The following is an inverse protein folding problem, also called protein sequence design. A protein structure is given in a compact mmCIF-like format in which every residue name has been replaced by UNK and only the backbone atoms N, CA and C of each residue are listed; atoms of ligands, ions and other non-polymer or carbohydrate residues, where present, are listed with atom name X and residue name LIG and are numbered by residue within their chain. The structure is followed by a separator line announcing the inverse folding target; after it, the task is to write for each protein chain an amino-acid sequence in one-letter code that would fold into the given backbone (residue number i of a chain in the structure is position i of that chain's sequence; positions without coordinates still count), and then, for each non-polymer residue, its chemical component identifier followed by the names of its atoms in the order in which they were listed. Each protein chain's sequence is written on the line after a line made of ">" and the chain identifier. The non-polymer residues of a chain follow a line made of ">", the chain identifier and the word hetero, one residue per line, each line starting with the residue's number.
data_IF_244788102194
#
_entry.id   IF_244788102194
#
_cell.length_a   1.000
_cell.length_b   1.000
_cell.length_c   1.000
_cell.angle_alpha   90.00
_cell.angle_beta   90.00
_cell.angle_gamma   90.00
#
_symmetry.space_group_name_H-M   'P 1'
#
loop_
_entity.id
_entity.type
_entity.pdbx_description
1 polymer ?
#
# COMPACT_ATOMS: atom_id res chain seq x y z
N UNK A 1 -16.84 -11.01 7.42
CA UNK A 1 -17.56 -10.64 6.26
C UNK A 1 -19.52 -10.03 6.05
N UNK A 2 -20.32 -10.57 6.80
CA UNK A 2 -21.68 -10.12 6.40
C UNK A 2 -21.52 -8.59 7.02
N UNK A 3 -21.22 -7.82 7.69
CA UNK A 3 -21.30 -5.75 8.21
C UNK A 3 -21.21 -5.42 6.79
N UNK A 4 -20.28 -6.48 5.89
CA UNK A 4 -19.60 -4.98 4.80
C UNK A 4 -20.27 -5.26 3.45
N UNK A 5 -21.40 -6.34 3.75
CA UNK A 5 -22.15 -6.91 2.23
C UNK A 5 -23.92 -6.18 2.99
N UNK A 6 -24.17 -6.22 4.08
CA UNK A 6 -25.67 -5.83 4.73
C UNK A 6 -25.90 -4.31 3.71
N UNK A 7 -25.09 -3.39 3.68
CA UNK A 7 -25.86 -2.50 3.23
C UNK A 7 -25.58 -2.31 1.70
N UNK A 8 -24.92 -3.55 0.77
CA UNK A 8 -25.41 -3.33 -0.61
C UNK A 8 -26.66 -3.75 -1.16
N UNK A 9 -26.65 -2.95 -2.47
CA UNK A 9 -27.59 -3.40 -3.32
C UNK A 9 -27.82 -4.83 -3.76
N UNK A 10 -28.66 -5.43 -4.20
CA UNK A 10 -28.75 -6.69 -5.10
C UNK A 10 -27.01 -6.46 -6.20
N UNK A 11 -27.46 -5.88 -7.29
CA UNK A 11 -26.50 -5.94 -8.49
C UNK A 11 -25.18 -5.93 -7.77
N UNK A 12 -24.60 -5.09 -6.55
CA UNK A 12 -24.02 -4.36 -6.17
C UNK A 12 -23.36 -6.17 -5.06
N UNK A 13 -24.13 -6.47 -4.94
CA UNK A 13 -23.48 -7.91 -3.85
C UNK A 13 -23.47 -9.29 -4.73
N UNK A 14 -24.10 -9.38 -6.15
CA UNK A 14 -24.33 -9.89 -7.34
C UNK A 14 -22.69 -9.77 -8.08
N UNK A 15 -22.17 -8.35 -8.22
CA UNK A 15 -20.89 -8.00 -8.41
C UNK A 15 -19.41 -8.58 -7.77
N UNK A 16 -19.67 -8.59 -6.26
CA UNK A 16 -18.58 -8.88 -4.94
C UNK A 16 -18.39 -10.42 -5.27
N UNK A 17 -19.43 -10.95 -5.19
CA UNK A 17 -19.59 -12.59 -5.25
C UNK A 17 -18.89 -12.95 -6.38
N UNK A 18 -19.57 -12.39 -7.64
CA UNK A 18 -18.65 -13.08 -9.15
C UNK A 18 -17.31 -12.76 -9.05
N UNK A 19 -16.96 -11.41 -8.60
CA UNK A 19 -15.17 -10.66 -8.55
C UNK A 19 -14.74 -11.69 -7.74
N UNK A 20 -15.34 -12.08 -6.09
CA UNK A 20 -14.67 -12.57 -5.59
C UNK A 20 -14.26 -14.40 -6.39
N UNK A 21 -15.41 -15.20 -6.70
CA UNK A 21 -15.26 -16.39 -7.16
C UNK A 21 -14.54 -16.48 -8.46
N UNK A 22 -14.37 -15.00 -9.35
CA UNK A 22 -13.45 -14.97 -10.34
C UNK A 22 -11.81 -15.15 -9.52
N UNK A 23 -11.80 -14.67 -8.90
CA UNK A 23 -10.45 -14.24 -8.39
C UNK A 23 -9.75 -15.35 -7.39
N UNK A 24 -10.58 -16.19 -6.90
CA UNK A 24 -10.17 -17.00 -5.79
C UNK A 24 -10.98 -18.61 -5.38
N UNK A 25 -12.18 -18.74 -5.93
CA UNK A 25 -12.83 -19.82 -5.75
C UNK A 25 -13.03 -21.13 -7.47
N UNK A 26 -12.87 -19.82 -8.32
CA UNK A 26 -13.08 -20.68 -9.85
C UNK A 26 -12.13 -21.85 -9.95
N UNK A 27 -12.32 -22.97 -10.78
CA UNK A 27 -11.09 -23.57 -10.96
C UNK A 27 -10.18 -22.89 -12.43
N UNK A 28 -10.86 -22.08 -13.00
CA UNK A 28 -9.88 -21.24 -13.81
C UNK A 28 -9.88 -19.86 -13.74
N UNK A 29 -10.09 -19.46 -12.50
CA UNK A 29 -9.56 -18.19 -11.61
C UNK A 29 -8.46 -17.29 -12.41
N UNK A 30 -8.61 -15.83 -12.40
CA UNK A 30 -7.69 -14.89 -12.50
C UNK A 30 -7.28 -14.17 -11.34
N UNK A 31 -5.91 -13.81 -11.84
CA UNK A 31 -5.29 -12.88 -10.71
C UNK A 31 -6.08 -11.32 -10.89
N UNK A 32 -6.62 -11.39 -11.70
CA UNK A 32 -6.95 -9.76 -12.41
C UNK A 32 -8.80 -10.16 -12.77
N UNK A 33 -9.14 -8.72 -11.90
CA UNK A 33 -10.94 -8.70 -12.33
C UNK A 33 -11.15 -7.06 -12.74
N UNK A 34 -11.92 -6.38 -13.71
CA UNK A 34 -12.61 -5.39 -13.95
C UNK A 34 -13.59 -4.51 -13.50
N UNK A 35 -14.36 -4.08 -12.83
CA UNK A 35 -15.52 -3.74 -12.20
C UNK A 35 -15.88 -2.59 -13.21
N UNK A 36 -16.43 -2.68 -14.36
CA UNK A 36 -17.29 -1.74 -15.27
C UNK A 36 -18.38 -1.39 -15.01
N UNK A 37 -18.66 -0.67 -14.03
CA UNK A 37 -19.83 -0.04 -13.50
C UNK A 37 -20.04 1.05 -14.15
N UNK A 38 -21.35 1.83 -14.31
CA UNK A 38 -21.35 3.28 -14.35
C UNK A 38 -20.58 4.25 -13.24
N UNK A 39 -20.64 5.71 -13.25
CA UNK A 39 -20.23 6.57 -12.78
C UNK A 39 -21.57 6.31 -11.25
N UNK A 40 -21.43 6.46 -9.99
CA UNK A 40 -22.08 6.82 -9.05
C UNK A 40 -22.88 5.23 -8.62
N UNK A 41 -22.64 4.42 -9.47
CA UNK A 41 -23.27 2.98 -9.18
C UNK A 41 -22.64 2.06 -7.16
N UNK A 42 -21.63 3.41 -7.31
CA UNK A 42 -21.05 2.70 -6.16
C UNK A 42 -19.83 1.59 -5.79
N UNK A 43 -19.07 1.16 -7.16
CA UNK A 43 -17.85 0.87 -7.22
C UNK A 43 -17.14 0.76 -5.88
N UNK A 44 -17.10 1.20 -5.27
CA UNK A 44 -15.90 1.50 -4.12
C UNK A 44 -16.91 0.59 -2.57
N UNK A 45 -18.33 0.74 -2.73
CA UNK A 45 -18.79 -0.50 -1.98
C UNK A 45 -18.66 -1.43 -2.22
N UNK A 46 -19.06 -2.05 -3.72
CA UNK A 46 -18.25 -3.34 -4.39
C UNK A 46 -16.52 -3.67 -3.98
N UNK A 47 -15.87 -2.72 -4.08
CA UNK A 47 -14.34 -2.96 -3.63
C UNK A 47 -14.49 -3.30 -1.92
N UNK A 48 -15.72 -2.59 -1.09
CA UNK A 48 -15.52 -2.94 0.14
C UNK A 48 -15.32 -4.45 0.23
N UNK A 49 -16.73 -4.96 -0.03
CA UNK A 49 -17.17 -6.26 -0.57
C UNK A 49 -16.19 -7.12 -0.25
N UNK A 50 -15.90 -6.86 -1.71
CA UNK A 50 -14.61 -7.92 -2.46
C UNK A 50 -13.43 -8.33 -0.88
N UNK A 51 -12.98 -6.60 -0.40
CA UNK A 51 -12.03 -6.73 0.24
C UNK A 51 -12.40 -7.49 1.32
N UNK A 52 -13.50 -7.52 1.86
CA UNK A 52 -13.82 -8.10 3.05
C UNK A 52 -13.81 -9.85 2.61
N UNK A 53 -14.33 -10.10 1.58
CA UNK A 53 -14.19 -11.46 1.60
C UNK A 53 -13.48 -12.29 1.51
N UNK A 54 -12.12 -11.34 0.52
CA UNK A 54 -10.56 -11.55 0.78
C UNK A 54 -10.06 -11.85 1.97
N UNK A 55 -10.24 -10.87 2.71
CA UNK A 55 -9.40 -10.91 4.34
C UNK A 55 -9.74 -11.79 4.52
N UNK A 56 -11.17 -12.30 4.79
CA UNK A 56 -12.19 -13.46 5.47
C UNK A 56 -11.42 -14.95 5.01
N UNK A 57 -11.23 -14.97 3.97
CA UNK A 57 -10.77 -16.14 3.06
C UNK A 57 -9.30 -16.24 2.96
N UNK A 58 -8.71 -15.28 3.41
CA UNK A 58 -7.05 -15.63 3.40
C UNK A 58 -6.89 -15.71 5.42
N UNK A 59 -7.72 -15.45 5.81
CA UNK A 59 -7.39 -15.02 7.46
C UNK A 59 -6.35 -15.92 7.87
N UNK A 60 -6.72 -17.22 7.44
CA UNK A 60 -5.83 -18.35 8.37
C UNK A 60 -5.07 -18.90 7.53
N UNK A 61 -4.89 -18.76 6.36
CA UNK A 61 -3.67 -19.06 5.40
C UNK A 61 -2.13 -18.22 5.32
N UNK A 62 -2.74 -17.07 5.19
CA UNK A 62 -1.61 -16.10 5.24
C UNK A 62 -0.75 -15.82 6.73
N UNK A 63 0.40 -15.08 6.64
CA UNK A 63 0.65 -14.25 8.23
C UNK A 63 0.11 -12.86 7.45
N UNK A 64 0.06 -12.27 6.99
CA UNK A 64 -0.41 -10.94 6.37
C UNK A 64 -0.71 -11.07 5.08
N UNK A 65 -2.11 -9.82 5.16
CA UNK A 65 -2.68 -9.26 3.99
C UNK A 65 -2.44 -7.79 4.01
N UNK A 66 -1.80 -7.37 2.88
CA UNK A 66 -1.45 -6.05 2.35
C UNK A 66 -2.01 -6.06 1.45
N UNK A 67 -3.23 -4.61 1.19
CA UNK A 67 -4.25 -4.10 0.63
C UNK A 67 -3.45 -3.07 0.01
N UNK A 68 -2.99 -2.93 -1.44
CA UNK A 68 -2.27 -1.87 -2.04
C UNK A 68 -3.87 -1.15 -2.65
N UNK A 69 -4.14 0.24 -2.55
CA UNK A 69 -5.18 0.61 -3.19
C UNK A 69 -4.13 1.89 -3.83
N UNK A 70 -4.44 2.36 -5.25
CA UNK A 70 -4.21 3.30 -6.06
C UNK A 70 -5.37 4.71 -6.39
N UNK A 71 -5.00 5.57 -6.15
CA UNK A 71 -5.70 6.50 -6.48
C UNK A 71 -5.47 7.91 -6.91
N UNK A 72 -6.16 8.77 -7.73
CA UNK A 72 -5.45 10.37 -8.23
C UNK A 72 -5.24 11.38 -6.86
N UNK A 73 -6.03 10.84 -5.89
CA UNK A 73 -5.96 12.05 -4.68
C UNK A 73 -5.59 10.80 -3.37
N UNK A 74 -4.82 11.39 -2.47
CA UNK A 74 -4.42 11.00 -1.01
C UNK A 74 -5.71 11.65 -0.01
N UNK A 75 -6.27 12.24 -0.29
CA UNK A 75 -7.50 12.91 0.82
C UNK A 75 -8.58 11.92 0.59
N UNK A 76 -8.77 11.79 -0.82
CA UNK A 76 -9.87 10.62 -0.77
C UNK A 76 -9.63 9.27 -0.88
N UNK A 77 -8.36 8.84 -0.38
CA UNK A 77 -7.98 7.53 -0.24
C UNK A 77 -8.52 7.28 1.26
N UNK A 78 -8.10 8.19 1.76
CA UNK A 78 -8.84 8.33 3.47
C UNK A 78 -9.79 7.94 4.09
N UNK A 79 -10.45 8.62 3.01
CA UNK A 79 -11.93 9.37 3.23
C UNK A 79 -12.57 7.61 3.17
N UNK A 80 -11.97 6.89 1.78
CA UNK A 80 -12.04 5.97 1.32
C UNK A 80 -12.03 4.69 2.09
N UNK A 81 -10.74 4.72 2.31
CA UNK A 81 -10.09 3.62 3.55
C UNK A 81 -10.57 3.51 4.52
N UNK A 82 -11.04 4.68 5.38
CA UNK A 82 -11.94 4.13 6.20
C UNK A 82 -13.42 3.99 5.77
N UNK A 83 -14.06 4.62 4.71
CA UNK A 83 -15.51 3.74 4.58
C UNK A 83 -15.20 1.98 4.05
N UNK A 84 -13.92 1.86 3.70
CA UNK A 84 -13.73 0.56 3.23
C UNK A 84 -13.27 -0.19 4.40
N UNK A 85 -12.80 -0.02 5.69
CA UNK A 85 -12.14 -0.28 7.02
C UNK A 85 -13.05 -1.42 7.69
N UNK A 86 -12.43 -2.34 7.76
CA UNK A 86 -12.89 -4.00 7.98
C UNK A 86 -12.41 -3.70 9.26
N UNK A 87 -13.39 -3.41 10.56
CA UNK A 87 -12.61 -3.94 11.53
C UNK A 87 -12.04 -2.70 12.06
N UNK A 88 -11.33 -2.98 13.72
CA UNK A 88 -10.68 -1.67 14.94
C UNK A 88 -9.22 -2.19 14.41
N UNK A 89 -8.85 -3.10 14.00
CA UNK A 89 -7.38 -3.73 13.40
C UNK A 89 -6.57 -3.46 12.01
N UNK A 90 -7.18 -2.52 11.03
CA UNK A 90 -6.82 -2.13 10.40
C UNK A 90 -5.42 -1.47 10.31
N UNK A 91 -4.53 -1.40 10.20
CA UNK A 91 -3.57 -0.64 10.04
C UNK A 91 -3.57 0.35 8.13
N UNK A 92 -3.84 1.66 8.71
CA UNK A 92 -3.91 2.37 7.57
C UNK A 92 -2.36 2.86 7.38
N UNK A 93 -1.58 2.79 6.35
CA UNK A 93 -0.22 3.13 6.18
C UNK A 93 -0.14 3.93 5.10
N UNK A 94 -0.15 5.51 5.59
CA UNK A 94 0.10 6.50 4.65
C UNK A 94 1.81 6.15 3.70
N UNK A 95 1.48 5.73 2.97
CA UNK A 95 2.79 5.95 1.99
C UNK A 95 2.74 6.57 0.51
N UNK A 96 3.48 7.86 1.15
CA UNK A 96 3.13 9.02 0.01
C UNK A 96 4.13 8.65 -0.71
N UNK A 97 5.14 7.58 -0.62
CA UNK A 97 6.00 7.35 -1.76
C UNK A 97 6.11 5.60 -1.89
N UNK A 98 5.76 5.28 -2.85
CA UNK A 98 6.37 4.05 -3.08
C UNK A 98 8.04 3.51 -2.65
N UNK A 99 8.47 4.35 -2.60
CA UNK A 99 10.30 4.24 -2.95
C UNK A 99 10.46 4.35 -1.63
N UNK A 100 9.57 4.54 -0.32
CA UNK A 100 9.24 4.69 1.01
C UNK A 100 8.91 3.33 1.71
N UNK A 101 8.37 2.61 1.30
CA UNK A 101 8.03 0.99 1.50
C UNK A 101 8.46 0.26 2.52
N UNK A 102 9.77 0.27 2.03
CA UNK A 102 11.35 -0.34 2.72
C UNK A 102 11.49 0.00 3.80
N UNK A 103 10.87 1.59 4.26
CA UNK A 103 11.39 1.84 5.57
C UNK A 103 10.19 1.46 6.54
N UNK A 104 9.16 1.29 6.06
CA UNK A 104 7.50 1.27 6.47
C UNK A 104 7.56 -0.36 6.80
N UNK A 105 8.36 -1.55 6.45
CA UNK A 105 7.62 -2.79 6.19
C UNK A 105 7.80 -3.22 7.81
N UNK A 106 8.53 -2.78 8.63
CA UNK A 106 8.63 -3.27 10.15
C UNK A 106 7.65 -3.05 10.81
N UNK A 107 6.68 -1.55 10.35
CA UNK A 107 4.87 -1.31 10.97
C UNK A 107 4.22 -2.38 10.27
N UNK A 108 4.25 -2.55 9.33
CA UNK A 108 3.78 -3.36 8.18
C UNK A 108 4.00 -5.06 8.95
N UNK A 109 4.63 -5.30 9.53
CA UNK A 109 4.80 -6.60 10.11
C UNK A 109 3.96 -7.34 10.80
N UNK A 110 3.82 -5.64 12.04
CA UNK A 110 2.84 -5.73 13.43
C UNK A 110 1.48 -6.13 13.39
N UNK A 111 0.87 -5.85 12.07
CA UNK A 111 -0.55 -6.39 11.75
C UNK A 111 -0.57 -7.37 10.63
N UNK A 112 -1.81 -7.91 10.88
CA UNK A 112 -2.24 -9.10 10.45
C UNK A 112 -2.78 -8.46 8.89
N UNK A 113 -3.87 -7.19 9.12
CA UNK A 113 -4.03 -6.61 7.95
C UNK A 113 -3.56 -5.47 7.44
N UNK A 114 -3.20 -4.98 6.55
CA UNK A 114 -2.62 -3.46 6.02
C UNK A 114 -3.21 -2.47 4.94
N UNK A 115 -3.83 -1.59 5.46
CA UNK A 115 -4.05 -0.95 3.77
C UNK A 115 -3.10 0.18 3.90
N UNK A 116 -2.77 0.11 2.18
CA UNK A 116 -1.77 1.02 1.91
C UNK A 116 -2.05 1.65 0.74
N UNK A 117 -2.44 2.87 0.60
CA UNK A 117 -2.78 3.84 0.39
C UNK A 117 -1.61 4.65 -0.66
N UNK A 118 -1.22 4.73 -2.20
CA UNK A 118 -0.40 5.55 -2.89
C UNK A 118 -1.47 6.42 -3.65
N UNK A 119 -0.81 7.41 -3.99
CA UNK A 119 -1.35 8.41 -5.69
C UNK A 119 0.34 8.31 -6.54
N UNK A 120 0.01 8.22 -7.44
CA UNK A 120 0.85 8.85 -8.45
C UNK A 120 1.29 9.97 -8.57
N UNK A 121 0.35 11.21 -8.31
CA UNK A 121 0.72 12.51 -8.52
C UNK A 121 1.76 13.14 -7.38
N UNK A 122 2.04 11.84 -6.17
CA UNK A 122 3.46 11.97 -5.18
C UNK A 122 4.01 10.94 -5.50
N UNK A 123 3.50 9.73 -5.94
CA UNK A 123 5.02 8.53 -5.94
C UNK A 123 5.76 8.96 -7.44
N UNK A 124 5.44 9.34 -8.70
CA UNK A 124 5.80 9.99 -9.60
C UNK A 124 6.16 10.72 -9.90
N UNK A 125 5.85 12.24 -8.99
CA UNK A 125 6.27 13.32 -9.22
C UNK A 125 7.78 13.77 -8.84
N UNK A 126 8.40 13.44 -10.04
CA UNK A 126 10.00 13.80 -9.53
C UNK A 126 9.86 15.23 -10.07
N UNK A 127 9.97 15.82 -8.70
CA UNK A 127 10.13 17.52 -8.43
C UNK A 127 11.74 17.45 -8.41
N UNK A 128 12.39 16.89 -8.35
CA UNK A 128 14.09 17.08 -8.41
C UNK A 128 14.24 15.90 -9.08
N UNK A 129 15.79 15.87 -9.64
CA UNK A 129 16.47 14.54 -10.32
C UNK A 129 17.26 13.89 -8.99
N UNK A 130 17.50 14.27 -7.64
CA UNK A 130 18.35 13.88 -6.52
C UNK A 130 16.94 13.42 -6.22
N UNK A 131 15.47 13.06 -6.07
CA UNK A 131 14.84 12.64 -5.00
C UNK A 131 14.88 13.32 -3.59
N UNK A 132 14.24 12.61 -2.54
CA UNK A 132 14.56 12.68 -1.45
C UNK A 132 15.59 12.51 -0.69
N UNK A 133 15.89 13.21 0.67
CA UNK A 133 17.02 12.50 1.36
C UNK A 133 16.52 11.15 2.42
N UNK A 134 15.64 11.40 2.34
CA UNK A 134 14.90 10.02 3.23
C UNK A 134 15.31 8.41 2.18
N UNK A 135 15.01 8.99 0.63
CA UNK A 135 15.17 7.82 -0.36
C UNK A 135 16.52 7.61 -0.15
N UNK A 136 17.26 8.50 0.22
CA UNK A 136 19.15 7.83 -0.40
C UNK A 136 19.26 7.46 0.74
N UNK A 137 18.78 7.34 2.13
CA UNK A 137 19.26 6.76 3.22
C UNK A 137 18.91 5.45 3.11
N UNK A 138 17.27 4.89 2.53
CA UNK A 138 17.07 3.91 2.39
C UNK A 138 17.80 2.86 1.05
N UNK A 139 18.40 3.87 -0.13
CA UNK A 139 19.49 3.31 -1.45
C UNK A 139 20.78 3.34 -0.05
N UNK A 140 21.24 3.97 0.31
CA UNK A 140 22.40 3.63 1.39
C UNK A 140 21.90 2.08 1.75
N UNK A 141 21.20 2.28 2.96
CA UNK A 141 20.87 0.89 3.44
C UNK A 141 20.83 -0.07 2.78
N UNK A 142 19.87 -0.38 1.50
CA UNK A 142 20.08 -1.23 0.23
C UNK A 142 21.48 -1.27 -0.31
N UNK A 143 22.36 -0.02 -0.31
CA UNK A 143 23.75 -0.53 -1.06
C UNK A 143 24.50 -1.49 -0.35
N UNK A 144 24.50 -1.04 1.54
CA UNK A 144 25.33 -1.86 2.40
C UNK A 144 24.71 -3.46 2.52
N UNK A 145 23.39 -3.85 2.02
CA UNK A 145 23.04 -4.95 1.88
C UNK A 145 23.62 -5.87 0.57
N UNK A 146 23.36 -5.18 -0.06
CA UNK A 146 23.66 -5.43 -1.89
C UNK A 146 25.30 -6.01 -2.11
N UNK A 147 25.51 -4.45 -1.74
CA UNK A 147 27.21 -4.69 -2.23
C UNK A 147 28.46 -5.09 -0.89
N UNK A 148 27.43 -4.64 0.23
CA UNK A 148 28.87 -4.76 1.49
C UNK A 148 29.62 -3.59 1.48
N UNK A 149 29.11 -2.59 0.59
CA UNK A 149 29.69 -1.49 1.01
C UNK A 149 29.41 -0.61 1.84
N UNK A 150 29.90 0.27 2.60
CA UNK A 150 30.03 1.30 3.39
C UNK A 150 31.46 1.89 3.78
N UNK A 151 31.16 3.25 4.52
CA UNK A 151 32.12 4.26 5.23
C UNK A 151 31.75 5.43 3.92
N UNK A 152 33.09 6.72 4.48
CA UNK A 152 32.74 7.83 3.86
C UNK A 152 32.51 8.25 2.19
N UNK A 153 33.38 7.37 1.63
CA UNK A 153 32.99 7.61 0.31
C UNK A 153 31.11 7.60 -0.33
N UNK A 154 30.57 6.32 0.29
CA UNK A 154 29.37 6.33 -0.05
C UNK A 154 28.46 7.07 0.56
N UNK A 155 28.61 7.47 1.82
CA UNK A 155 28.00 8.45 2.76
C UNK A 155 27.72 9.46 2.04
N UNK A 156 28.88 10.32 1.50
CA UNK A 156 29.18 11.63 0.78
C UNK A 156 28.14 11.68 -1.02
N UNK A 157 28.49 10.34 -1.17
CA UNK A 157 27.48 10.02 -2.75
C UNK A 157 25.56 10.29 -1.75
N UNK A 158 25.42 9.38 -0.50
CA UNK A 158 24.12 9.37 -1.03
C UNK A 158 23.66 10.71 0.30
N UNK A 159 24.56 11.75 0.76
CA UNK A 159 23.99 13.60 1.19
C UNK A 159 23.68 14.03 0.05
N UNK A 160 23.89 13.91 -1.10
CA UNK A 160 23.83 14.58 -2.00
C UNK A 160 23.58 16.17 -1.84
N UNK A 161 22.74 16.84 -1.95
CA UNK A 161 22.41 18.32 -1.85
C UNK A 161 22.41 18.85 0.15
N UNK A 162 22.35 17.87 0.85
CA UNK A 162 22.09 18.08 1.97
C UNK A 162 23.22 18.73 2.80
N UNK A 163 22.74 19.52 3.71
CA UNK A 163 24.32 21.12 3.74
C UNK A 163 24.63 20.58 5.09
N UNK A 164 23.85 19.66 5.89
CA UNK A 164 23.94 19.50 7.09
C UNK A 164 24.45 18.00 7.47
N UNK A 165 25.88 17.66 6.85
CA UNK A 165 27.02 16.62 6.49
C UNK A 165 26.44 15.86 8.13
N UNK A 166 26.85 16.28 9.32
CA UNK A 166 26.48 15.67 10.47
C UNK A 166 25.30 14.89 10.70
N UNK A 167 24.34 15.96 10.12
CA UNK A 167 22.98 15.64 10.87
C UNK A 167 22.47 14.16 9.70
N UNK A 168 22.47 14.24 8.37
CA UNK A 168 22.81 13.63 7.59
C UNK A 168 23.11 12.02 8.04
N UNK A 169 24.54 12.38 8.49
CA UNK A 169 24.89 10.40 8.54
C UNK A 169 24.61 10.10 9.97
N UNK A 170 24.24 10.71 11.00
CA UNK A 170 23.39 10.25 12.27
C UNK A 170 21.52 9.55 11.41
N UNK A 171 21.41 9.87 10.13
CA UNK A 171 19.87 8.96 9.91
C UNK A 171 20.62 8.04 9.23
N UNK A 172 21.48 7.88 8.57
CA UNK A 172 22.04 6.63 8.02
C UNK A 172 22.30 5.42 8.87
N UNK A 173 22.29 5.52 10.39
CA UNK A 173 22.80 4.45 11.19
C UNK A 173 21.45 4.83 12.19
N UNK A 174 20.45 4.83 11.81
CA UNK A 174 18.77 4.45 12.33
C UNK A 174 18.97 3.29 11.24
#
# INVERSE_FOLDING_TARGET
>A
VARALEGLKGFQRDTVEYAFDRLYLDKDSSHRFLVADEVGLGKTLVARGVVAKTIDHLWDDIERIDIVYICSNVNIARQNIRRLGIGADTNVMKADRLTMLPASIRDLKKHKVNFIAFTPGTSFNLRSSMGRWEERVVLYAMMQRVWHRSGVAPMNVFQGGVQKSKWFRNCLQE
#
